data_IF_161467648655
#
_entry.id   IF_161467648655
#
_cell.length_a   1.000
_cell.length_b   1.000
_cell.length_c   1.000
_cell.angle_alpha   90.00
_cell.angle_beta   90.00
_cell.angle_gamma   90.00
#
_symmetry.space_group_name_H-M   'P 1'
#
loop_
_entity.id
_entity.type
_entity.pdbx_description
1 polymer ?
#
# COMPACT_ATOMS: atom_id res chain seq x y z
N UNK A 1 -11.23 -2.58 72.35
CA UNK A 1 -10.40 -1.51 71.61
C UNK A 1 -10.02 -3.12 70.41
N UNK A 2 -10.52 -3.01 69.16
CA UNK A 2 -10.12 -4.23 68.16
C UNK A 2 -10.60 -3.32 66.86
N UNK A 3 -9.66 -3.57 65.96
CA UNK A 3 -9.74 -2.81 64.79
C UNK A 3 -9.88 -3.72 63.83
N UNK A 4 -10.90 -3.88 62.78
CA UNK A 4 -11.18 -4.65 61.60
C UNK A 4 -10.08 -3.75 60.52
N UNK A 5 -9.68 -4.67 59.83
CA UNK A 5 -8.42 -4.54 58.86
C UNK A 5 -9.12 -4.74 57.70
N UNK A 6 -9.53 -4.00 56.63
CA UNK A 6 -9.83 -3.65 55.65
C UNK A 6 -8.71 -4.50 54.70
N UNK A 7 -8.73 -5.57 53.92
CA UNK A 7 -7.85 -5.59 52.72
C UNK A 7 -8.26 -4.90 51.45
N UNK A 8 -7.64 -4.13 51.00
CA UNK A 8 -7.72 -3.26 50.00
C UNK A 8 -7.38 -4.12 48.85
N UNK A 9 -8.25 -4.66 48.04
CA UNK A 9 -8.15 -5.16 46.89
C UNK A 9 -7.47 -4.52 45.34
N UNK A 10 -6.19 -4.07 45.62
CA UNK A 10 -5.73 -2.83 44.54
C UNK A 10 -6.36 -4.13 43.14
N UNK A 11 -7.38 -3.36 42.32
CA UNK A 11 -7.55 -4.09 40.98
C UNK A 11 -6.58 -3.37 39.92
N UNK A 12 -5.03 -3.88 39.12
CA UNK A 12 -4.96 -3.52 38.59
C UNK A 12 -5.41 -3.73 37.15
N UNK A 13 -5.88 -2.27 36.69
CA UNK A 13 -6.17 -2.15 35.32
C UNK A 13 -5.22 -2.27 34.63
N UNK A 14 -4.82 -3.53 34.06
CA UNK A 14 -4.50 -3.61 32.22
C UNK A 14 -4.75 -2.66 31.62
N UNK A 15 -4.91 -1.07 31.26
CA UNK A 15 -5.63 -1.13 30.29
C UNK A 15 -4.80 -1.32 28.83
N UNK A 16 -5.17 -2.14 27.92
CA UNK A 16 -5.29 -2.94 26.36
C UNK A 16 -5.25 -1.70 25.88
N UNK A 17 -3.84 -1.16 25.46
CA UNK A 17 -3.33 -0.01 23.91
C UNK A 17 -4.40 -0.96 23.24
N UNK A 18 -5.08 -0.55 22.76
CA UNK A 18 -6.00 -0.71 21.56
C UNK A 18 -4.68 -0.28 20.63
N UNK A 19 -3.81 -1.33 19.55
CA UNK A 19 -3.14 -0.63 18.81
C UNK A 19 -3.68 0.05 17.70
N UNK A 20 -3.25 1.10 18.20
CA UNK A 20 -4.09 2.64 16.98
C UNK A 20 -3.77 2.12 15.91
N UNK A 21 -4.94 1.71 15.14
CA UNK A 21 -4.64 1.08 13.77
C UNK A 21 -4.63 2.41 12.74
N UNK A 22 -3.21 2.58 11.86
CA UNK A 22 -3.19 4.31 11.02
C UNK A 22 -4.38 3.75 9.92
N UNK A 23 -4.65 3.03 9.36
CA UNK A 23 -5.19 3.10 8.35
C UNK A 23 -6.78 1.80 9.23
N UNK A 24 -8.14 2.45 8.08
CA UNK A 24 -9.18 1.57 8.42
C UNK A 24 -8.93 0.51 7.43
N UNK A 25 -10.03 -0.96 7.39
CA UNK A 25 -10.33 -1.56 6.69
C UNK A 25 -10.91 -0.67 5.60
N UNK A 26 -11.09 -1.18 4.36
CA UNK A 26 -11.58 -1.04 3.08
C UNK A 26 -10.53 1.14 2.89
N UNK A 27 -9.47 0.88 3.57
CA UNK A 27 -9.45 2.15 3.41
C UNK A 27 -8.38 2.01 2.16
N UNK A 28 -8.47 3.09 1.06
CA UNK A 28 -7.56 3.56 -0.10
C UNK A 28 -6.73 4.37 -0.03
N UNK A 29 -5.79 4.51 -0.65
CA UNK A 29 -4.62 5.21 -1.00
C UNK A 29 -3.64 5.64 -2.16
N UNK A 30 -3.91 6.44 -2.57
CA UNK A 30 -3.31 6.70 -4.02
C UNK A 30 -2.21 7.35 -4.24
N UNK A 31 -1.05 6.95 -4.96
CA UNK A 31 0.02 7.97 -5.17
C UNK A 31 0.38 7.60 -6.46
N UNK A 32 0.68 8.72 -7.57
CA UNK A 32 1.13 8.47 -8.97
C UNK A 32 2.60 8.57 -8.84
N UNK A 33 3.42 7.36 -9.59
CA UNK A 33 4.64 6.93 -10.12
C UNK A 33 5.20 7.09 -10.91
N UNK A 34 6.16 7.47 -11.44
CA UNK A 34 7.24 8.18 -12.21
C UNK A 34 8.22 6.62 -12.77
N UNK A 35 7.98 6.34 -13.98
CA UNK A 35 9.18 5.49 -14.45
C UNK A 35 9.04 5.49 -15.70
N UNK A 36 10.63 5.71 -15.96
CA UNK A 36 10.85 6.15 -17.26
C UNK A 36 10.64 7.31 -17.83
N UNK A 37 10.09 8.20 -17.20
CA UNK A 37 8.97 9.58 -17.26
C UNK A 37 7.47 9.32 -17.43
N UNK A 38 6.98 8.01 -17.89
CA UNK A 38 5.76 7.84 -17.88
C UNK A 38 4.96 7.78 -16.48
N UNK A 39 4.22 8.19 -16.29
CA UNK A 39 3.17 8.17 -14.96
C UNK A 39 1.92 7.33 -15.23
N UNK A 40 1.95 6.30 -13.97
CA UNK A 40 1.06 5.65 -13.49
C UNK A 40 0.32 6.01 -12.09
N UNK A 41 -0.78 5.34 -12.01
CA UNK A 41 -1.57 5.33 -10.31
C UNK A 41 -1.15 4.17 -9.64
N UNK A 42 -0.95 4.63 -8.63
CA UNK A 42 -0.57 3.09 -7.69
C UNK A 42 -1.85 3.35 -6.84
N UNK A 43 -2.91 2.46 -6.64
CA UNK A 43 -3.99 2.78 -5.41
C UNK A 43 -3.55 1.28 -4.66
N UNK A 44 -3.62 1.48 -3.33
CA UNK A 44 -2.73 0.04 -2.36
C UNK A 44 -4.53 0.41 -1.32
N UNK A 45 -5.27 -0.39 -0.80
CA UNK A 45 -6.40 -1.25 -0.05
C UNK A 45 -5.88 -1.64 1.21
N UNK A 46 -6.19 -1.31 2.28
CA UNK A 46 -6.15 -2.22 3.45
C UNK A 46 -7.55 -3.12 3.34
N UNK A 47 -7.17 -4.07 3.34
CA UNK A 47 -7.94 -5.50 3.86
C UNK A 47 -8.25 -5.81 4.99
N UNK A 48 -9.13 -7.15 5.69
CA UNK A 48 -8.67 -7.80 6.77
C UNK A 48 -7.78 -8.94 6.26
N UNK A 49 -7.22 -8.92 5.57
CA UNK A 49 -6.09 -10.14 5.47
C UNK A 49 -4.96 -9.52 4.90
N UNK A 50 -4.64 -7.94 4.83
CA UNK A 50 -3.66 -7.89 3.64
C UNK A 50 -3.84 -6.56 3.01
N UNK A 51 -2.77 -6.54 2.20
CA UNK A 51 -3.38 -4.60 1.37
C UNK A 51 -3.72 -5.55 -0.22
N UNK A 52 -4.23 -4.64 -1.08
CA UNK A 52 -4.82 -4.80 -2.29
C UNK A 52 -4.00 -3.50 -2.75
N UNK A 53 -2.76 -3.72 -3.95
CA UNK A 53 -2.11 -2.76 -4.91
C UNK A 53 -2.69 -3.30 -6.10
N UNK A 54 -3.18 -1.96 -6.80
CA UNK A 54 -3.85 -1.92 -8.21
C UNK A 54 -2.60 -0.92 -8.89
N UNK A 55 -2.11 -1.40 -9.59
CA UNK A 55 -1.65 -0.29 -10.86
C UNK A 55 -2.69 -0.30 -12.12
N UNK A 56 -2.83 1.42 -12.13
CA UNK A 56 -3.43 2.02 -13.09
C UNK A 56 -2.80 2.88 -14.29
N UNK A 57 -3.40 3.05 -15.38
CA UNK A 57 -2.90 3.59 -15.94
C UNK A 57 -3.41 5.77 -15.91
N UNK A 58 -2.72 6.47 -16.45
CA UNK A 58 -3.67 7.28 -16.15
C UNK A 58 -4.88 7.74 -16.20
N UNK A 59 -5.53 7.13 -17.21
CA UNK A 59 -6.88 7.00 -17.55
C UNK A 59 -7.81 5.95 -16.55
N UNK A 60 -7.08 6.09 -15.42
CA UNK A 60 -7.99 4.55 -14.84
C UNK A 60 -7.92 3.62 -14.71
N UNK A 61 -7.59 3.03 -15.92
CA UNK A 61 -7.93 1.41 -16.40
C UNK A 61 -6.48 0.55 -15.89
N UNK A 62 -7.31 -0.50 -14.58
CA UNK A 62 -6.12 -1.05 -14.02
C UNK A 62 -5.29 -1.74 -14.95
N UNK A 63 -4.69 -2.48 -15.23
CA UNK A 63 -3.67 -3.35 -16.04
C UNK A 63 -2.82 -4.22 -14.90
N UNK A 64 -3.00 -3.99 -13.60
CA UNK A 64 -2.07 -5.06 -12.79
C UNK A 64 -2.90 -5.08 -11.40
N UNK A 65 -2.77 -5.61 -10.42
CA UNK A 65 -3.44 -6.17 -9.21
C UNK A 65 -1.78 -6.88 -8.57
N UNK A 66 -1.70 -6.75 -6.70
CA UNK A 66 -1.33 -7.82 -6.06
C UNK A 66 -1.86 -7.92 -4.83
N UNK A 67 -1.96 -9.05 -4.33
CA UNK A 67 -2.16 -8.91 -2.98
C UNK A 67 -1.32 -9.81 -2.04
N UNK A 68 -1.09 -8.49 -1.29
CA UNK A 68 0.56 -8.71 -0.26
C UNK A 68 -0.24 -8.79 1.24
N UNK A 69 0.20 -10.28 2.04
CA UNK A 69 -0.13 -10.20 3.57
C UNK A 69 1.27 -9.87 4.11
N UNK A 70 2.27 -10.03 3.77
CA UNK A 70 3.42 -9.61 4.51
C UNK A 70 4.82 -8.61 4.37
N UNK A 71 5.84 -8.46 4.54
CA UNK A 71 6.91 -7.74 4.01
C UNK A 71 7.19 -8.34 2.75
N UNK A 72 7.55 -9.76 2.99
CA UNK A 72 8.14 -10.62 1.75
C UNK A 72 7.71 -10.68 0.57
N UNK A 73 6.67 -10.77 0.65
CA UNK A 73 5.08 -10.68 -0.74
C UNK A 73 5.65 -9.32 -1.19
N UNK A 74 5.77 -7.87 -0.26
CA UNK A 74 5.37 -6.48 -0.63
C UNK A 74 6.67 -6.72 -1.76
N UNK A 75 7.56 -7.22 -1.37
CA UNK A 75 9.32 -6.71 -2.13
C UNK A 75 8.84 -7.67 -3.40
N UNK A 76 8.57 -9.11 -2.86
CA UNK A 76 8.26 -9.69 -4.63
C UNK A 76 7.34 -8.65 -5.51
N UNK A 77 6.32 -8.06 -4.89
CA UNK A 77 5.24 -7.39 -5.83
C UNK A 77 6.29 -5.81 -6.20
N UNK A 78 6.66 -5.70 -5.48
CA UNK A 78 7.28 -4.50 -6.13
C UNK A 78 8.38 -4.58 -7.18
N UNK A 79 9.24 -5.72 -7.21
CA UNK A 79 10.05 -6.34 -8.24
C UNK A 79 9.01 -6.35 -9.63
N UNK A 80 8.11 -7.40 -9.47
CA UNK A 80 7.27 -7.50 -10.22
C UNK A 80 6.18 -6.79 -11.09
N UNK A 81 6.48 -5.24 -10.16
CA UNK A 81 5.50 -4.15 -10.88
C UNK A 81 6.28 -3.35 -11.91
N UNK A 82 8.00 -3.45 -11.88
CA UNK A 82 8.81 -3.17 -12.68
C UNK A 82 8.36 -3.22 -14.26
N UNK A 83 8.62 -4.54 -13.88
CA UNK A 83 8.22 -5.66 -15.10
C UNK A 83 7.16 -5.48 -15.77
N UNK A 84 5.70 -5.45 -15.09
CA UNK A 84 4.71 -5.55 -15.50
C UNK A 84 4.75 -3.78 -16.23
N UNK A 85 4.99 -2.65 -15.35
CA UNK A 85 4.95 -1.59 -16.27
C UNK A 85 5.87 -1.32 -17.46
N UNK A 86 6.99 -2.25 -17.39
CA UNK A 86 8.00 -2.02 -17.99
C UNK A 86 7.39 -2.56 -20.12
N UNK A 87 6.40 -3.95 -19.31
CA UNK A 87 5.58 -4.36 -20.57
C UNK A 87 4.66 -4.22 -20.94
N UNK A 88 3.60 -2.81 -20.10
CA UNK A 88 2.57 -2.41 -20.27
C UNK A 88 2.90 -0.83 -21.42
N UNK A 89 4.40 -0.58 -20.93
CA UNK A 89 4.96 0.42 -22.02
C UNK A 89 5.29 -0.03 -23.36
N UNK A 90 5.84 -1.64 -23.58
CA UNK A 90 6.24 -1.82 -25.04
C UNK A 90 4.77 -2.39 -25.97
N UNK A 91 3.84 -2.35 -25.20
CA UNK A 91 2.46 -2.88 -26.02
C UNK A 91 1.70 -1.72 -25.99
N UNK A 92 2.11 -0.42 -25.21
CA UNK A 92 0.81 0.34 -25.37
C UNK A 92 1.04 1.83 -25.92
N UNK A 93 2.86 2.13 -26.04
CA UNK A 93 3.28 3.20 -26.22
C UNK A 93 3.99 3.04 -27.86
N UNK A 94 4.40 4.20 -28.84
CA UNK A 94 5.00 4.17 -29.49
C UNK A 94 6.66 4.88 -29.44
N UNK A 95 7.26 4.83 -30.06
CA UNK A 95 8.48 5.25 -30.01
C UNK A 95 9.14 6.80 -30.06
N UNK A 96 7.63 7.50 -30.57
CA UNK A 96 7.61 9.21 -30.28
C UNK A 96 7.48 9.05 -28.80
N UNK A 97 5.99 8.67 -28.42
CA UNK A 97 5.94 8.74 -27.02
C UNK A 97 7.00 7.92 -25.81
N UNK A 98 8.18 7.41 -26.13
CA UNK A 98 9.10 6.48 -25.20
C UNK A 98 10.07 7.91 -25.58
N UNK A 99 10.46 8.27 -26.65
CA UNK A 99 11.54 9.74 -26.55
C UNK A 99 10.98 11.06 -26.49
N UNK A 100 9.93 10.91 -26.12
CA UNK A 100 9.10 12.24 -25.33
C UNK A 100 9.24 12.37 -24.03
N UNK A 101 8.58 11.11 -23.15
CA UNK A 101 8.84 10.54 -21.99
C UNK A 101 10.59 10.91 -21.37
N UNK A 102 11.51 10.11 -22.15
CA UNK A 102 12.62 10.24 -22.01
C UNK A 102 13.40 11.81 -21.46
N UNK A 103 12.83 12.79 -22.81
CA UNK A 103 13.03 14.27 -22.16
C UNK A 103 12.29 14.61 -21.25
N UNK A 104 11.01 14.30 -21.08
CA UNK A 104 10.57 14.99 -19.62
C UNK A 104 10.94 14.24 -18.54
N UNK A 105 11.81 13.14 -18.66
CA UNK A 105 12.29 12.25 -17.52
C UNK A 105 13.39 13.53 -16.97
N UNK A 106 13.94 14.32 -18.01
CA UNK A 106 15.77 15.69 -17.21
C UNK A 106 15.14 16.76 -16.74
#
# INVERSE_FOLDING_TARGET
>A
MNYKTKKIKRRTKKTRRTRKMYYKIGEIKNKIISFNGFEFKVSAMKRHDGISIQIKDMNNVPFKSFHVIDLSELYIAMDAIHDVVNEWIEENTDEQDKLMNLVMKW
#
